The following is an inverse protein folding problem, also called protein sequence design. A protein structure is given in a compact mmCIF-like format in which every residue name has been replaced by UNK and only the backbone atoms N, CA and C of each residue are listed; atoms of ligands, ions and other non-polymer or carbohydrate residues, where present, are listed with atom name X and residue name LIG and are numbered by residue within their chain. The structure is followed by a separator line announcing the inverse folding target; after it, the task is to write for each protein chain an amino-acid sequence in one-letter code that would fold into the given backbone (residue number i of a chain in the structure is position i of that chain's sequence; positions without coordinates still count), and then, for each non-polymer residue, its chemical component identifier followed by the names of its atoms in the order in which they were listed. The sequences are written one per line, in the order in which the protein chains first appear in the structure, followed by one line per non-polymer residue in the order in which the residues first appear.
data_IF_638265801177
#
_entry.id   IF_638265801177
#
_cell.length_a   1.000
_cell.length_b   1.000
_cell.length_c   1.000
_cell.angle_alpha   90.00
_cell.angle_beta   90.00
_cell.angle_gamma   90.00
#
_symmetry.space_group_name_H-M   'P 1'
#
loop_
_entity.id
_entity.type
_entity.pdbx_description
1 polymer ?
#
# COMPACT_ATOMS: atom_id res chain seq x y z
N UNK A 1 -47.93 -7.95 -1.79
CA UNK A 1 -46.64 -8.03 -1.45
C UNK A 1 -45.76 -9.15 -0.63
N UNK A 2 -45.31 -9.72 -1.59
CA UNK A 2 -44.77 -11.22 -1.43
C UNK A 2 -43.93 -11.53 -0.15
N UNK A 3 -44.17 -12.30 0.44
CA UNK A 3 -43.47 -12.58 1.92
C UNK A 3 -42.50 -12.80 2.15
N UNK A 4 -41.95 -13.78 0.96
CA UNK A 4 -40.49 -13.92 0.81
C UNK A 4 -39.60 -12.83 0.42
N UNK A 5 -39.95 -11.99 -0.18
CA UNK A 5 -39.32 -10.86 -0.63
C UNK A 5 -39.09 -9.67 0.18
N UNK A 6 -39.91 -9.80 1.90
CA UNK A 6 -39.34 -9.23 2.88
C UNK A 6 -38.62 -9.82 3.78
N UNK A 7 -38.61 -11.06 3.63
CA UNK A 7 -37.39 -11.70 4.30
C UNK A 7 -36.20 -11.72 3.59
N UNK A 8 -35.82 -11.89 2.26
CA UNK A 8 -34.74 -11.35 1.38
C UNK A 8 -34.28 -10.32 1.78
N UNK A 9 -34.96 -9.41 2.11
CA UNK A 9 -34.61 -7.80 2.30
C UNK A 9 -34.33 -7.68 4.01
N UNK A 10 -34.99 -8.60 4.81
CA UNK A 10 -34.25 -8.44 6.19
C UNK A 10 -33.19 -9.03 6.47
N UNK A 11 -32.90 -10.39 5.40
CA UNK A 11 -31.39 -11.30 5.50
C UNK A 11 -30.46 -9.77 5.10
N UNK A 12 -30.97 -9.48 3.82
CA UNK A 12 -29.63 -8.57 3.41
C UNK A 12 -29.02 -7.80 4.29
N UNK A 13 -30.15 -6.88 5.10
CA UNK A 13 -30.28 -5.64 5.93
C UNK A 13 -29.35 -6.43 7.08
N UNK A 14 -29.50 -7.68 7.71
CA UNK A 14 -28.67 -8.18 8.97
C UNK A 14 -27.38 -8.19 8.88
N UNK A 15 -27.11 -8.83 7.26
CA UNK A 15 -25.92 -9.11 7.08
C UNK A 15 -24.93 -7.57 6.67
N UNK A 16 -25.64 -6.79 6.34
CA UNK A 16 -25.13 -5.48 6.34
C UNK A 16 -24.58 -4.71 7.71
N UNK A 17 -25.27 -5.22 8.84
CA UNK A 17 -25.20 -4.81 10.08
C UNK A 17 -24.00 -5.56 10.72
N UNK A 18 -23.67 -6.49 10.45
CA UNK A 18 -22.10 -7.67 10.89
C UNK A 18 -21.18 -7.30 10.43
N UNK A 19 -21.27 -6.53 9.42
CA UNK A 19 -19.49 -6.15 8.65
C UNK A 19 -19.47 -5.32 9.14
N UNK A 20 -20.37 -3.73 9.64
CA UNK A 20 -19.77 -2.64 10.63
C UNK A 20 -19.31 -2.49 11.89
N UNK A 21 -19.70 -4.09 12.31
CA UNK A 21 -19.29 -4.10 14.32
C UNK A 21 -18.09 -4.65 14.72
N UNK A 22 -17.34 -5.28 13.07
CA UNK A 22 -16.54 -5.61 13.60
C UNK A 22 -15.03 -4.74 13.70
N UNK A 23 -14.94 -3.82 13.21
CA UNK A 23 -14.09 -2.62 12.81
C UNK A 23 -14.05 -1.83 14.62
N UNK A 24 -14.80 -2.13 15.41
CA UNK A 24 -14.20 -1.58 16.71
C UNK A 24 -13.89 -2.33 17.41
N UNK A 25 -12.43 -1.91 17.51
CA UNK A 25 -11.87 -2.33 18.44
C UNK A 25 -11.61 -2.62 19.77
N UNK A 26 -12.71 -3.55 20.38
CA UNK A 26 -12.81 -3.53 21.68
C UNK A 26 -11.54 -3.55 22.32
N UNK A 27 -11.15 -2.13 22.87
CA UNK A 27 -10.03 -1.96 23.72
C UNK A 27 -10.07 -2.75 25.08
N UNK A 28 -9.42 -3.43 24.91
CA UNK A 28 -9.03 -4.98 26.51
C UNK A 28 -7.73 -4.04 26.76
N UNK A 29 -8.41 -3.22 27.85
CA UNK A 29 -7.43 -2.61 29.34
C UNK A 29 -6.16 -3.64 29.36
N UNK A 30 -5.46 -4.07 28.52
CA UNK A 30 -4.34 -4.22 28.77
C UNK A 30 -3.09 -3.16 28.22
N UNK A 31 -2.66 -2.51 29.31
CA UNK A 31 -1.69 -1.64 29.27
C UNK A 31 -0.41 -1.62 28.47
N UNK A 32 -0.39 -2.43 27.66
CA UNK A 32 0.72 -2.68 27.06
C UNK A 32 0.78 -1.51 25.95
N UNK A 33 2.34 -1.43 25.67
CA UNK A 33 2.55 -0.21 24.52
C UNK A 33 2.52 -0.51 23.05
N UNK A 34 1.22 0.08 22.91
CA UNK A 34 1.33 -0.40 21.30
C UNK A 34 1.22 1.34 20.15
N UNK A 35 1.51 0.85 19.19
CA UNK A 35 1.74 1.92 18.29
C UNK A 35 1.26 1.33 16.81
N UNK A 36 0.69 3.07 16.15
CA UNK A 36 0.19 2.74 14.78
C UNK A 36 1.00 1.91 13.76
N UNK A 37 0.49 1.40 12.87
CA UNK A 37 1.18 1.15 11.61
C UNK A 37 1.56 2.39 10.79
N UNK A 38 3.01 2.25 9.62
CA UNK A 38 2.89 3.55 9.44
C UNK A 38 2.27 3.43 7.75
N UNK A 39 2.28 4.72 7.40
CA UNK A 39 1.59 4.94 6.68
C UNK A 39 1.80 5.77 5.40
N UNK A 40 1.82 5.54 3.82
CA UNK A 40 2.56 6.35 2.78
C UNK A 40 1.71 7.54 3.18
N UNK A 41 2.77 8.81 2.62
CA UNK A 41 2.48 10.33 2.28
C UNK A 41 2.38 10.47 1.14
N UNK A 42 3.79 9.84 0.35
CA UNK A 42 4.36 10.18 -1.23
C UNK A 42 5.17 8.96 -1.39
N UNK A 43 4.51 8.39 -3.07
CA UNK A 43 3.92 9.59 -3.88
C UNK A 43 2.41 9.31 -3.17
N UNK A 44 1.88 10.59 -3.82
CA UNK A 44 0.67 10.94 -3.64
C UNK A 44 -0.43 9.65 -4.29
N UNK A 45 -1.12 9.08 -3.59
CA UNK A 45 -2.12 7.48 -3.99
C UNK A 45 -3.62 8.27 -3.92
N UNK A 46 -4.60 7.37 -4.26
CA UNK A 46 -5.83 7.27 -4.19
C UNK A 46 -6.28 6.12 -3.76
N UNK A 47 -7.07 5.65 -3.22
CA UNK A 47 -7.74 4.44 -2.55
C UNK A 47 -8.42 3.97 -4.01
N UNK A 48 -8.07 2.47 -3.86
CA UNK A 48 -8.78 1.68 -5.04
C UNK A 48 -10.29 1.09 -4.95
N UNK A 49 -10.68 1.52 -3.51
CA UNK A 49 -12.03 0.66 -3.59
C UNK A 49 -11.89 -0.43 -2.49
N UNK A 50 -10.52 -1.15 -2.87
CA UNK A 50 -10.50 -2.57 -2.71
C UNK A 50 -9.25 -2.96 -1.19
N UNK A 51 -9.23 -1.77 -0.65
CA UNK A 51 -8.19 -1.62 0.73
C UNK A 51 -6.63 -1.46 -0.18
N UNK A 52 -6.15 -1.23 -0.89
CA UNK A 52 -4.91 -0.43 -1.17
C UNK A 52 -4.74 0.68 -1.52
N UNK A 53 -3.72 1.47 -1.71
CA UNK A 53 -3.79 2.91 -2.52
C UNK A 53 -2.83 2.38 -3.82
N UNK A 54 -3.47 3.37 -4.88
CA UNK A 54 -2.80 3.35 -6.03
C UNK A 54 -2.51 4.39 -6.58
N UNK A 55 -0.86 4.94 -7.29
CA UNK A 55 -0.05 5.44 -7.63
C UNK A 55 0.94 5.41 -8.67
N UNK A 56 1.05 6.63 -9.48
CA UNK A 56 1.77 6.30 -10.61
C UNK A 56 3.11 6.14 -9.96
N UNK A 57 4.31 5.19 -10.73
CA UNK A 57 5.75 5.50 -9.81
C UNK A 57 6.01 6.42 -10.88
N UNK A 58 7.01 6.82 -9.53
CA UNK A 58 7.76 8.71 -10.32
C UNK A 58 8.66 8.45 -11.41
N UNK A 59 8.84 8.82 -11.89
CA UNK A 59 9.40 8.50 -13.50
C UNK A 59 11.07 9.05 -12.81
N UNK A 60 11.23 9.91 -12.46
CA UNK A 60 12.25 11.07 -11.65
C UNK A 60 12.45 10.99 -10.38
N UNK A 61 13.36 11.04 -9.51
CA UNK A 61 14.08 11.03 -8.14
C UNK A 61 12.29 10.39 -7.44
N UNK A 62 12.18 8.86 -7.67
CA UNK A 62 11.24 8.39 -7.12
C UNK A 62 11.42 8.34 -5.18
N UNK A 63 10.38 9.14 -4.66
CA UNK A 63 11.06 9.24 -3.41
C UNK A 63 9.77 8.86 -2.55
N UNK A 64 9.84 7.71 -1.61
CA UNK A 64 8.76 7.34 -0.85
C UNK A 64 8.83 7.88 0.63
N UNK A 65 7.85 8.38 1.28
CA UNK A 65 7.41 9.12 2.30
C UNK A 65 6.59 8.04 2.98
N UNK A 66 6.54 8.53 4.23
CA UNK A 66 5.34 7.73 5.08
C UNK A 66 5.55 8.48 7.03
N UNK A 67 4.24 8.43 7.27
CA UNK A 67 4.32 8.88 8.44
C UNK A 67 4.70 7.80 9.38
N UNK A 68 5.87 8.02 10.91
CA UNK A 68 5.93 7.35 11.52
C UNK A 68 5.15 7.06 12.68
N UNK A 69 5.18 5.35 12.70
CA UNK A 69 4.35 4.96 13.91
C UNK A 69 4.05 5.57 15.17
N UNK A 70 2.97 6.24 15.98
CA UNK A 70 2.83 6.48 17.43
C UNK A 70 2.40 6.01 18.23
N UNK A 71 3.90 5.76 18.79
CA UNK A 71 3.54 5.10 20.12
C UNK A 71 2.89 5.52 21.07
N UNK A 72 1.95 5.03 21.29
CA UNK A 72 0.72 4.73 22.71
C UNK A 72 1.65 4.93 24.15
N UNK A 73 1.86 5.68 25.14
CA UNK A 73 2.86 5.54 26.34
C UNK A 73 4.24 4.99 26.53
N UNK A 74 4.65 5.41 25.07
CA UNK A 74 6.25 4.86 24.98
C UNK A 74 6.86 6.00 24.08
N UNK A 75 7.58 7.12 24.72
CA UNK A 75 7.46 8.09 23.76
C UNK A 75 9.19 8.41 23.52
N UNK A 76 9.97 7.07 23.72
CA UNK A 76 11.04 7.10 23.75
C UNK A 76 11.81 5.85 22.88
N UNK A 77 10.45 5.46 22.38
CA UNK A 77 10.70 3.82 20.99
C UNK A 77 11.26 4.87 19.91
N UNK A 78 12.08 4.07 19.02
CA UNK A 78 12.63 4.80 17.56
C UNK A 78 12.05 3.36 17.07
N UNK A 79 11.95 3.30 15.83
CA UNK A 79 11.58 2.63 14.88
C UNK A 79 12.46 2.19 13.50
N UNK A 80 12.66 1.53 13.04
CA UNK A 80 13.50 1.02 11.61
C UNK A 80 12.82 0.41 11.24
N UNK A 81 12.59 1.13 9.43
CA UNK A 81 12.17 0.26 8.33
C UNK A 81 13.01 -0.54 7.74
N UNK A 82 11.99 -1.29 7.07
CA UNK A 82 12.52 -2.05 5.81
C UNK A 82 11.24 -1.37 4.48
N UNK A 83 11.85 -0.70 4.02
CA UNK A 83 10.99 -0.32 2.42
C UNK A 83 11.83 -1.57 1.35
N UNK A 84 10.08 -1.99 0.64
CA UNK A 84 9.89 -3.21 -0.42
C UNK A 84 8.93 -2.85 -1.55
N UNK A 85 9.47 -2.83 -2.70
CA UNK A 85 9.11 -3.31 -4.03
C UNK A 85 9.04 -4.63 -4.35
N UNK A 86 7.53 -5.31 -4.71
CA UNK A 86 8.00 -6.61 -5.22
C UNK A 86 7.11 -6.45 -6.64
N UNK A 87 7.43 -7.42 -7.66
CA UNK A 87 6.49 -7.21 -8.92
C UNK A 87 5.09 -7.98 -8.63
N UNK A 88 4.27 -7.41 -9.52
CA UNK A 88 2.78 -8.43 -9.34
C UNK A 88 3.01 -8.95 -10.86
N UNK A 89 2.88 -10.21 -11.15
CA UNK A 89 2.73 -10.87 -12.73
C UNK A 89 0.80 -10.95 -12.68
N UNK A 90 0.98 -11.10 -14.37
CA UNK A 90 -0.34 -11.02 -14.66
C UNK A 90 -0.84 -11.89 -13.93
N UNK A 91 -2.54 -11.68 -13.72
CA UNK A 91 -3.38 -12.76 -13.32
C UNK A 91 -3.15 -12.68 -11.56
N UNK A 92 -2.22 -12.27 -11.23
CA UNK A 92 -2.10 -12.35 -9.43
C UNK A 92 -2.84 -11.54 -8.53
N UNK A 93 -3.52 -11.33 -7.52
CA UNK A 93 -4.20 -10.65 -6.36
C UNK A 93 -2.88 -9.80 -6.08
N UNK A 94 -3.14 -8.07 -5.99
CA UNK A 94 -2.01 -7.09 -5.52
C UNK A 94 -2.31 -7.75 -3.57
N UNK A 95 -2.79 -8.34 -3.41
CA UNK A 95 -2.48 -8.89 -1.78
C UNK A 95 -1.64 -10.02 -1.64
N UNK A 96 -1.82 -10.89 -2.68
CA UNK A 96 -0.55 -11.86 -2.69
C UNK A 96 0.71 -11.64 -3.28
N UNK A 97 0.35 -10.41 -4.40
CA UNK A 97 1.55 -10.32 -4.48
C UNK A 97 2.89 -9.13 -3.36
N UNK A 98 2.05 -8.70 -2.45
CA UNK A 98 2.43 -7.97 -1.41
C UNK A 98 3.17 -9.57 -0.82
N UNK A 99 2.59 -10.21 -0.67
CA UNK A 99 2.93 -11.51 0.44
C UNK A 99 3.87 -12.24 -0.23
N UNK A 100 3.79 -12.77 -1.29
CA UNK A 100 4.88 -13.78 -1.82
C UNK A 100 5.25 -13.58 -3.69
N UNK A 101 5.08 -12.35 -4.04
CA UNK A 101 5.37 -11.71 -4.58
C UNK A 101 7.12 -11.76 -5.00
N UNK A 102 7.86 -11.45 -6.64
CA UNK A 102 9.24 -11.43 -6.02
C UNK A 102 9.63 -10.08 -5.99
N UNK A 103 10.51 -10.51 -5.24
CA UNK A 103 11.15 -8.78 -5.00
C UNK A 103 12.04 -8.39 -6.45
N UNK A 104 11.70 -6.45 -5.98
CA UNK A 104 12.36 -6.20 -7.14
C UNK A 104 13.21 -4.68 -6.80
N UNK A 105 12.82 -4.49 -5.73
CA UNK A 105 13.56 -3.26 -4.92
C UNK A 105 13.03 -3.37 -3.64
N UNK A 106 14.28 -3.52 -2.82
CA UNK A 106 14.49 -3.94 -1.27
C UNK A 106 15.45 -2.66 -0.31
N UNK A 107 15.09 -2.09 0.45
CA UNK A 107 15.75 -1.05 1.31
C UNK A 107 15.72 -1.41 2.83
N UNK A 108 16.35 -2.04 3.50
CA UNK A 108 16.32 -2.60 5.06
C UNK A 108 17.26 -1.58 5.67
N UNK A 109 16.23 -1.63 7.24
CA UNK A 109 17.05 -1.02 8.19
C UNK A 109 16.92 0.87 7.83
N UNK A 110 16.65 1.14 7.36
CA UNK A 110 16.49 2.62 7.66
C UNK A 110 15.95 3.07 8.83
N UNK A 111 16.94 4.39 8.72
CA UNK A 111 16.47 4.94 10.56
C UNK A 111 15.35 6.20 10.01
N UNK A 112 15.13 6.73 8.90
CA UNK A 112 14.10 7.60 8.50
C UNK A 112 13.00 7.56 8.09
N UNK A 113 12.20 8.24 7.78
CA UNK A 113 10.91 7.50 7.64
C UNK A 113 10.79 7.77 5.66
N UNK A 114 11.61 8.03 5.22
CA UNK A 114 11.80 7.80 3.66
C UNK A 114 12.87 6.99 2.85
N UNK A 115 12.32 6.68 1.58
CA UNK A 115 13.25 6.01 0.80
C UNK A 115 13.70 6.74 -0.54
N UNK A 116 14.58 6.85 -1.23
CA UNK A 116 15.06 7.20 -2.39
C UNK A 116 15.41 6.20 -3.03
N UNK A 117 14.67 5.96 -4.16
CA UNK A 117 15.09 4.85 -5.19
C UNK A 117 15.92 5.29 -6.42
N UNK A 118 17.43 4.95 -6.63
CA UNK A 118 17.66 4.98 -7.95
C UNK A 118 17.56 5.16 -8.95
N UNK A 119 17.99 6.45 -9.58
CA UNK A 119 17.35 6.21 -10.95
C UNK A 119 17.77 4.99 -12.04
N UNK A 120 18.62 4.28 -11.61
CA UNK A 120 19.21 3.14 -12.79
C UNK A 120 18.19 2.06 -12.12
N UNK A 121 17.40 1.59 -10.84
CA UNK A 121 16.71 0.55 -10.36
C UNK A 121 15.42 1.27 -10.83
N UNK A 122 15.07 2.91 -11.03
CA UNK A 122 13.81 2.91 -12.04
C UNK A 122 13.76 2.30 -13.07
N UNK A 123 14.60 2.81 -14.20
CA UNK A 123 15.07 2.28 -15.23
C UNK A 123 14.76 0.55 -15.58
N UNK A 124 15.39 0.51 -14.69
CA UNK A 124 15.54 -1.24 -14.28
C UNK A 124 14.06 -1.90 -14.16
N UNK A 125 13.10 -1.18 -13.29
CA UNK A 125 11.72 -1.50 -13.22
C UNK A 125 11.22 -1.34 -14.20
N UNK A 126 11.10 -0.02 -15.08
CA UNK A 126 10.65 0.40 -16.15
C UNK A 126 10.51 -0.74 -17.58
N UNK A 127 11.67 -1.18 -17.66
CA UNK A 127 12.17 -2.05 -18.53
C UNK A 127 12.35 -3.73 -18.32
N UNK A 128 11.68 -4.08 -17.25
CA UNK A 128 11.56 -4.72 -16.62
C UNK A 128 10.74 -6.19 -17.43
N UNK A 129 9.70 -5.65 -18.04
CA UNK A 129 8.15 -5.68 -18.87
C UNK A 129 7.11 -6.13 -17.70
N UNK A 130 7.27 -5.84 -16.58
CA UNK A 130 6.64 -5.92 -15.66
C UNK A 130 5.47 -4.41 -15.46
N UNK A 131 4.37 -4.59 -15.39
CA UNK A 131 3.53 -3.49 -15.50
C UNK A 131 3.12 -2.64 -14.14
N UNK A 132 3.01 -3.40 -12.68
CA UNK A 132 2.83 -3.16 -11.67
C UNK A 132 3.32 -3.75 -11.18
N UNK A 133 3.57 -2.84 -9.63
CA UNK A 133 4.66 -3.47 -8.65
C UNK A 133 3.54 -3.10 -7.58
N UNK A 134 3.95 -3.40 -6.50
CA UNK A 134 3.33 -3.31 -5.09
C UNK A 134 4.51 -2.29 -4.37
N UNK A 135 4.08 -1.59 -3.68
CA UNK A 135 4.97 -1.20 -2.41
C UNK A 135 4.57 -1.62 -1.15
N UNK A 136 5.25 -1.87 -0.27
CA UNK A 136 5.30 -1.83 1.16
C UNK A 136 6.38 -1.33 2.55
N UNK A 137 6.00 -0.59 3.42
CA UNK A 137 6.69 -0.16 4.30
C UNK A 137 6.42 -1.55 5.94
N UNK A 138 7.22 -1.74 6.14
CA UNK A 138 7.69 -2.61 7.54
C UNK A 138 8.47 -1.30 8.68
N UNK A 139 7.83 -1.57 9.58
CA UNK A 139 8.04 -0.92 11.07
C UNK A 139 8.43 -1.94 11.68
N UNK A 140 9.85 -1.41 13.11
CA UNK A 140 10.52 -2.36 13.81
C UNK A 140 10.89 -1.38 15.00
N UNK A 141 10.07 -1.92 16.28
CA UNK A 141 10.33 -0.88 17.31
C UNK A 141 11.86 -1.26 17.62
N UNK A 142 12.64 -0.39 18.03
CA UNK A 142 14.36 -0.87 18.65
C UNK A 142 13.75 0.24 19.92
N UNK A 143 14.70 -0.87 20.90
CA UNK A 143 14.66 -0.52 22.35
C UNK A 143 13.76 -0.76 23.40
N UNK A 144 12.56 -1.20 22.48
CA UNK A 144 11.27 -1.63 22.94
C UNK A 144 9.83 -2.21 23.01
N UNK A 145 9.71 -3.07 23.90
CA UNK A 145 8.82 -3.96 22.95
C UNK A 145 7.47 -3.59 22.77
N UNK A 146 7.11 -2.85 21.69
CA UNK A 146 5.88 -2.27 21.30
C UNK A 146 4.90 -2.82 20.49
N UNK A 147 3.79 -3.36 20.49
CA UNK A 147 3.00 -4.28 19.63
C UNK A 147 2.59 -2.95 18.83
N UNK A 148 2.53 -3.42 17.20
CA UNK A 148 2.44 -2.34 16.19
C UNK A 148 0.89 -3.57 15.37
N UNK A 149 -0.14 -2.07 15.20
CA UNK A 149 -1.13 -2.33 14.33
C UNK A 149 -0.61 -3.07 13.25
N UNK A 150 -1.36 -3.59 12.24
CA UNK A 150 -0.82 -4.68 11.26
C UNK A 150 0.66 -5.41 11.02
N UNK A 151 1.11 -5.52 11.86
CA UNK A 151 1.97 -5.74 12.40
C UNK A 151 3.34 -4.98 11.94
N UNK A 152 3.18 -4.04 12.25
CA UNK A 152 4.09 -3.06 11.33
C UNK A 152 4.40 -2.27 10.26
N UNK A 153 3.13 -3.30 9.23
CA UNK A 153 3.11 -3.34 8.25
C UNK A 153 2.14 -1.92 7.58
N UNK A 154 2.30 -1.14 6.59
CA UNK A 154 1.86 -0.31 5.99
C UNK A 154 0.84 -0.75 5.00
N UNK A 155 -0.30 -0.17 4.38
CA UNK A 155 -1.11 -0.25 3.70
C UNK A 155 -0.42 -0.51 2.16
N UNK A 156 -0.68 -1.67 1.52
CA UNK A 156 -0.83 -1.56 0.13
C UNK A 156 -0.44 -0.47 -0.37
N UNK A 157 0.64 -0.30 -1.83
CA UNK A 157 0.65 1.00 -2.30
C UNK A 157 1.04 -0.29 -4.13
N UNK A 158 -0.05 -0.22 -4.71
CA UNK A 158 0.28 -0.47 -6.15
C UNK A 158 0.67 0.76 -6.98
N UNK A 159 1.84 0.20 -8.25
CA UNK A 159 2.58 1.38 -8.48
C UNK A 159 2.34 0.48 -9.78
N UNK A 160 2.20 1.53 -10.64
CA UNK A 160 2.37 1.29 -11.89
C UNK A 160 2.98 2.23 -12.87
N UNK A 161 3.82 2.10 -14.00
CA UNK A 161 4.44 3.02 -14.76
C UNK A 161 3.41 3.80 -15.90
N UNK A 162 2.95 5.16 -16.15
CA UNK A 162 2.46 6.06 -17.02
C UNK A 162 2.47 5.22 -18.34
N UNK A 163 2.15 5.26 -19.71
CA UNK A 163 1.65 4.27 -20.50
C UNK A 163 2.02 5.97 -21.17
N UNK A 164 2.70 6.27 -22.02
CA UNK A 164 2.72 6.89 -22.90
C UNK A 164 2.27 6.30 -24.49
N UNK A 165 0.99 7.62 -24.71
CA UNK A 165 0.55 7.44 -25.49
C UNK A 165 1.00 7.13 -27.13
N UNK A 166 1.75 6.58 -27.42
CA UNK A 166 2.02 6.73 -29.26
C UNK A 166 0.97 7.66 -30.00
N UNK A 167 1.22 9.02 -29.75
CA UNK A 167 0.77 9.82 -30.52
C UNK A 167 0.91 9.23 -32.03
N UNK A 168 -0.78 8.68 -32.20
CA UNK A 168 -0.19 8.52 -34.06
C UNK A 168 0.35 9.64 -34.66
N UNK A 169 0.94 9.11 -36.00
CA UNK A 169 1.76 10.44 -36.65
C UNK A 169 0.45 10.76 -37.35
N UNK A 170 -0.01 12.57 -37.08
CA UNK A 170 -1.20 12.85 -37.95
C UNK A 170 -0.55 12.81 -39.13
N UNK A 171 -0.95 12.27 -40.37
CA UNK A 171 -0.87 11.84 -41.40
C UNK A 171 -1.13 13.58 -41.87
N UNK A 172 -0.03 14.10 -42.38
CA UNK A 172 -0.30 15.20 -42.98
C UNK A 172 -0.97 14.87 -44.48
N UNK A 173 -2.15 14.93 -44.94
CA UNK A 173 -2.81 14.99 -46.10
C UNK A 173 -2.25 16.46 -46.60
N UNK A 174 -1.10 16.07 -47.74
CA UNK A 174 -0.58 17.18 -47.95
C UNK A 174 -1.76 17.19 -49.61
N UNK A 175 -2.71 17.89 -49.63
CA UNK A 175 -3.12 18.20 -50.67
C UNK A 175 -2.65 19.00 -51.71
N UNK A 176 -1.98 18.37 -52.56
CA UNK A 176 -1.61 19.39 -53.98
C UNK A 176 -3.26 19.60 -55.14
#
# INVERSE_FOLDING_TARGET
MNIRRIYILIMLFVMSITNVMAQFPMGGMNGGNTASAPSFVQPQAVESGYGWLEAEFPAMNAQFVWTPPVANNAPTVRFQYDFIIKRVVPGQEVVDAAQYGTVAFQQRGLMTNMCMIPQNVIESLKNSGTEHFVAQVIARSIGGNVKMTNNGKSEIMLLYFKQEKEQCPTDSIDNK
#
